data_IF_697958738730
#
_entry.id   IF_697958738730
#
_cell.length_a   1.000
_cell.length_b   1.000
_cell.length_c   1.000
_cell.angle_alpha   90.00
_cell.angle_beta   90.00
_cell.angle_gamma   90.00
#
_symmetry.space_group_name_H-M   'P 1'
#
loop_
_entity.id
_entity.type
_entity.pdbx_description
1 polymer ?
#
# COMPACT_ATOMS: atom_id res chain seq x y z
N UNK A 1 1.01 -15.17 1.57
CA UNK A 1 -0.02 -14.09 2.04
C UNK A 1 -0.71 -13.14 1.01
N UNK A 2 -0.72 -13.33 -0.26
CA UNK A 2 -1.78 -12.82 -1.18
C UNK A 2 -2.80 -13.47 -0.95
N UNK A 3 -3.39 -15.05 -0.92
CA UNK A 3 -4.47 -15.14 -1.20
C UNK A 3 -5.61 -14.99 0.05
N UNK A 4 -4.66 -15.07 1.09
CA UNK A 4 -5.52 -14.70 2.34
C UNK A 4 -6.28 -12.95 1.91
N UNK A 5 -5.74 -11.73 1.75
CA UNK A 5 -6.03 -10.86 1.43
C UNK A 5 -7.28 -11.11 0.43
N UNK A 6 -7.39 -11.32 -0.80
CA UNK A 6 -8.05 -11.93 -1.56
C UNK A 6 -9.59 -12.23 -0.84
N UNK A 7 -9.42 -13.52 -0.03
CA UNK A 7 -10.13 -13.77 0.77
C UNK A 7 -11.11 -12.56 1.65
N UNK A 8 -10.29 -12.00 2.34
CA UNK A 8 -10.57 -10.48 3.11
C UNK A 8 -11.42 -9.79 2.57
N UNK A 9 -10.98 -9.27 1.14
CA UNK A 9 -11.80 -8.75 0.09
C UNK A 9 -13.19 -8.87 0.10
N UNK A 10 -13.03 -9.98 -0.40
CA UNK A 10 -14.72 -11.03 -1.05
C UNK A 10 -15.36 -10.72 0.70
N UNK A 11 -14.88 -11.68 2.02
CA UNK A 11 -15.97 -11.10 3.05
C UNK A 11 -15.95 -9.73 3.49
N UNK A 12 -15.57 -8.62 2.70
CA UNK A 12 -15.49 -7.41 2.97
C UNK A 12 -16.79 -6.98 1.98
N UNK A 13 -16.84 -7.38 1.09
CA UNK A 13 -17.99 -7.37 -0.33
C UNK A 13 -18.93 -8.26 0.09
N UNK A 14 -19.15 -9.35 0.50
CA UNK A 14 -20.14 -9.79 1.19
C UNK A 14 -20.55 -9.37 2.23
N UNK A 15 -19.68 -8.90 3.73
CA UNK A 15 -20.50 -8.38 4.44
C UNK A 15 -21.31 -6.80 4.45
N UNK A 16 -20.82 -6.54 3.39
CA UNK A 16 -21.27 -4.46 3.13
C UNK A 16 -22.47 -4.32 2.17
N UNK A 17 -22.23 -5.97 1.02
CA UNK A 17 -23.43 -5.72 0.13
C UNK A 17 -22.95 -4.92 -1.38
N UNK A 18 -21.78 -4.48 -0.87
CA UNK A 18 -20.94 -3.46 -2.25
C UNK A 18 -19.92 -3.81 -2.59
N UNK A 19 -19.82 -3.79 -3.96
CA UNK A 19 -18.41 -4.49 -4.73
C UNK A 19 -17.11 -4.19 -4.13
N UNK A 20 -16.27 -4.44 -3.78
CA UNK A 20 -14.55 -4.49 -3.39
C UNK A 20 -14.04 -2.88 -3.83
N UNK A 21 -14.07 -2.74 -5.15
CA UNK A 21 -13.32 -1.37 -5.56
C UNK A 21 -14.33 -0.57 -5.02
N UNK A 22 -15.38 -0.06 -5.17
CA UNK A 22 -16.27 0.49 -4.58
C UNK A 22 -16.33 1.20 -3.46
N UNK A 23 -16.42 -0.30 -2.36
CA UNK A 23 -16.39 0.08 -1.00
C UNK A 23 -15.06 0.47 -0.45
N UNK A 24 -13.48 0.14 -1.86
CA UNK A 24 -12.29 0.44 -1.00
C UNK A 24 -12.58 2.26 -1.16
N UNK A 25 -13.15 2.72 -2.44
CA UNK A 25 -13.72 4.00 -2.54
C UNK A 25 -14.00 4.74 -1.40
N UNK A 26 -15.58 4.05 -1.37
CA UNK A 26 -16.25 5.29 -0.25
C UNK A 26 -15.72 4.94 0.85
N UNK A 27 -15.16 3.84 1.27
CA UNK A 27 -14.58 3.74 3.07
C UNK A 27 -13.36 4.51 3.13
N UNK A 28 -12.12 4.48 2.02
CA UNK A 28 -10.92 5.11 2.62
C UNK A 28 -10.52 6.03 1.32
N UNK A 29 -10.89 5.55 0.29
CA UNK A 29 -10.28 6.90 -0.84
C UNK A 29 -11.37 8.14 -0.43
N UNK A 30 -12.30 8.10 -0.55
CA UNK A 30 -13.01 9.45 -0.21
C UNK A 30 -12.81 10.24 0.97
N UNK A 31 -13.37 9.23 2.39
CA UNK A 31 -12.61 9.77 3.09
C UNK A 31 -11.18 10.51 3.66
N UNK A 32 -10.74 9.86 3.20
CA UNK A 32 -9.48 10.65 3.22
C UNK A 32 -8.39 11.41 2.16
N UNK A 33 -9.74 11.94 1.05
CA UNK A 33 -9.32 13.10 0.36
C UNK A 33 -7.98 12.15 -0.81
N UNK A 34 -7.84 10.72 -0.78
CA UNK A 34 -7.42 10.41 -1.90
C UNK A 34 -7.63 10.50 -3.90
N UNK A 35 -7.87 11.31 -4.18
CA UNK A 35 -8.11 12.15 -5.34
C UNK A 35 -7.52 10.92 -6.63
N UNK A 36 -6.51 11.08 -6.64
CA UNK A 36 -5.73 10.04 -7.66
C UNK A 36 -5.62 8.80 -7.36
N UNK A 37 -6.43 8.36 -6.40
CA UNK A 37 -6.07 7.07 -6.08
C UNK A 37 -7.35 5.96 -6.52
N UNK A 38 -6.71 5.47 -7.67
CA UNK A 38 -8.12 3.90 -7.80
C UNK A 38 -7.59 2.71 -8.37
N UNK A 39 -8.19 2.18 -8.56
CA UNK A 39 -8.41 0.81 -9.15
C UNK A 39 -8.77 0.43 -10.62
N UNK A 40 -7.46 1.03 -11.34
CA UNK A 40 -7.67 1.35 -12.81
C UNK A 40 -7.35 -0.16 -13.28
N UNK A 41 -7.46 -0.19 -14.85
CA UNK A 41 -7.66 -1.32 -15.28
C UNK A 41 -5.82 -1.02 -16.09
N UNK A 42 -5.63 -1.97 -16.20
CA UNK A 42 -4.02 -1.92 -17.07
C UNK A 42 -4.21 -2.02 -18.47
N UNK A 43 -5.24 -2.22 -18.89
CA UNK A 43 -5.39 -2.07 -20.40
C UNK A 43 -5.97 -0.98 -21.29
N UNK A 44 -6.07 -0.28 -19.94
CA UNK A 44 -7.47 1.36 -20.23
C UNK A 44 -6.61 2.31 -19.53
N UNK A 45 -5.25 2.39 -19.32
CA UNK A 45 -4.54 3.34 -18.61
C UNK A 45 -4.61 4.97 -18.72
N UNK A 46 -4.87 5.89 -18.10
CA UNK A 46 -4.92 7.10 -18.81
C UNK A 46 -3.75 7.55 -18.46
N UNK A 47 -3.28 9.08 -19.15
CA UNK A 47 -2.32 8.97 -20.00
C UNK A 47 -0.99 9.21 -18.88
N UNK A 48 -1.89 9.63 -17.51
CA UNK A 48 -1.16 10.12 -16.39
C UNK A 48 -0.56 8.88 -15.30
N UNK A 49 -0.71 7.59 -15.95
CA UNK A 49 -0.62 6.66 -14.74
C UNK A 49 0.32 6.14 -15.83
N UNK A 50 1.33 5.51 -14.60
CA UNK A 50 2.27 4.83 -14.84
C UNK A 50 2.63 3.78 -15.10
N UNK A 51 3.53 3.14 -16.34
CA UNK A 51 3.62 1.83 -16.95
C UNK A 51 4.84 1.09 -15.80
N UNK A 52 4.56 -0.04 -15.12
CA UNK A 52 5.75 -0.76 -14.91
C UNK A 52 6.59 -1.31 -15.89
N UNK A 53 7.79 -1.38 -15.49
CA UNK A 53 8.20 -2.12 -16.49
C UNK A 53 9.01 -3.46 -15.85
N UNK A 54 9.31 -4.61 -16.39
CA UNK A 54 10.05 -5.62 -16.04
C UNK A 54 11.73 -6.54 -17.18
N UNK A 55 12.33 -6.49 -16.71
CA UNK A 55 13.85 -7.32 -17.81
C UNK A 55 13.45 -8.57 -18.49
N UNK A 56 13.05 -8.42 -19.82
CA UNK A 56 12.89 -9.93 -20.38
C UNK A 56 13.98 -9.73 -21.22
N UNK A 57 14.52 -11.04 -21.24
CA UNK A 57 15.69 -10.86 -22.27
C UNK A 57 16.86 -10.04 -22.36
N UNK A 58 17.21 -9.29 -21.31
CA UNK A 58 17.91 -8.11 -20.82
C UNK A 58 17.50 -6.65 -21.92
N UNK A 59 15.54 -6.43 -22.37
CA UNK A 59 15.40 -5.38 -22.77
C UNK A 59 14.14 -5.51 -21.79
N UNK A 60 13.81 -3.98 -21.44
CA UNK A 60 12.81 -3.32 -20.32
C UNK A 60 11.09 -3.26 -21.32
N UNK A 61 10.81 -4.54 -20.64
CA UNK A 61 9.31 -4.28 -21.40
C UNK A 61 8.06 -3.75 -20.33
N UNK A 62 6.96 -3.34 -20.87
CA UNK A 62 5.65 -3.31 -19.78
C UNK A 62 5.28 -4.59 -19.48
N UNK A 63 4.68 -4.31 -17.97
CA UNK A 63 4.49 -5.36 -17.15
C UNK A 63 2.69 -5.64 -17.49
N UNK A 64 2.10 -4.93 -18.45
CA UNK A 64 0.44 -5.11 -18.45
C UNK A 64 0.04 -6.38 -18.84
N UNK A 65 0.45 -7.85 -19.00
CA UNK A 65 0.35 -9.25 -19.37
C UNK A 65 1.08 -9.92 -18.02
N UNK A 66 1.63 -9.00 -16.98
CA UNK A 66 2.23 -9.82 -15.65
C UNK A 66 1.36 -10.02 -14.37
N UNK A 67 0.60 -8.70 -14.67
CA UNK A 67 -0.57 -8.38 -13.53
C UNK A 67 -2.08 -8.46 -14.11
N UNK A 68 -2.72 -8.56 -13.06
CA UNK A 68 -4.25 -8.77 -12.81
C UNK A 68 -4.96 -7.09 -14.08
N UNK A 69 -5.88 -7.68 -14.50
CA UNK A 69 -5.62 -6.36 -15.93
C UNK A 69 -6.64 -5.56 -14.86
N UNK A 70 -7.43 -5.60 -13.57
CA UNK A 70 -7.57 -4.61 -12.64
C UNK A 70 -6.91 -5.25 -10.92
N UNK A 71 -6.19 -4.58 -10.38
CA UNK A 71 -6.36 -4.91 -8.90
C UNK A 71 -7.29 -5.64 -8.23
N UNK A 72 -6.89 -6.27 -7.01
CA UNK A 72 -7.93 -6.72 -5.65
C UNK A 72 -7.19 -6.83 -4.57
N UNK A 73 -8.07 -7.58 -4.02
CA UNK A 73 -7.75 -7.25 -2.36
C UNK A 73 -6.33 -7.20 -2.24
N UNK A 74 -5.37 -8.02 -3.26
CA UNK A 74 -3.76 -8.55 -2.94
C UNK A 74 -3.03 -7.06 -3.33
N UNK A 75 -3.51 -6.11 -4.00
CA UNK A 75 -2.82 -5.33 -4.45
C UNK A 75 -3.40 -4.68 -5.78
N UNK A 76 -2.54 -4.16 -6.14
CA UNK A 76 -2.79 -3.34 -7.79
C UNK A 76 -3.41 -2.18 -8.15
N UNK A 77 -3.91 -1.41 -6.76
CA UNK A 77 -4.23 -0.08 -6.93
C UNK A 77 -3.22 0.68 -7.30
N UNK A 78 -3.58 2.29 -7.98
CA UNK A 78 -2.68 2.94 -8.39
C UNK A 78 -3.26 4.04 -7.32
N UNK A 79 -2.01 4.70 -7.09
CA UNK A 79 -2.19 6.07 -6.36
C UNK A 79 -0.87 7.03 -6.29
N UNK A 80 -0.97 7.72 -5.48
CA UNK A 80 -0.10 8.77 -5.97
C UNK A 80 1.06 9.12 -4.18
N UNK A 81 2.01 10.19 -4.24
CA UNK A 81 2.39 9.90 -3.26
C UNK A 81 2.03 11.18 -2.14
N UNK A 82 0.93 11.61 -2.82
CA UNK A 82 0.17 12.57 -1.86
C UNK A 82 -0.66 12.05 -1.18
N UNK A 83 -1.15 11.26 -1.60
CA UNK A 83 -2.65 10.52 -1.40
C UNK A 83 -2.38 9.43 -0.16
N UNK A 84 -1.06 8.74 -0.78
CA UNK A 84 -0.33 8.08 0.37
C UNK A 84 -0.76 8.62 2.11
N UNK A 85 0.13 10.05 1.95
CA UNK A 85 0.36 10.86 2.76
C UNK A 85 -1.09 11.14 3.21
N UNK A 86 -2.22 11.44 2.67
CA UNK A 86 -3.53 11.67 2.99
C UNK A 86 -3.75 10.34 3.84
N UNK A 87 -3.86 9.35 3.10
CA UNK A 87 -4.41 8.17 4.22
C UNK A 87 -3.63 7.84 5.16
N UNK A 88 -2.44 8.23 5.53
CA UNK A 88 -1.53 8.17 6.81
C UNK A 88 -2.34 9.55 7.73
N UNK A 89 -2.87 10.57 7.26
CA UNK A 89 -3.14 11.78 8.23
C UNK A 89 -4.90 11.20 8.53
N UNK A 90 -5.69 10.64 7.76
CA UNK A 90 -6.75 10.48 7.98
C UNK A 90 -6.70 8.79 8.70
N UNK A 91 -5.89 8.11 8.64
CA UNK A 91 -5.95 6.85 9.24
C UNK A 91 -5.73 7.26 11.06
N UNK A 92 -4.29 8.06 11.01
CA UNK A 92 -4.07 7.80 12.42
C UNK A 92 -4.97 9.21 12.80
N UNK A 93 -5.54 9.54 12.37
CA UNK A 93 -6.51 10.88 12.98
C UNK A 93 -7.76 10.45 13.21
N UNK A 94 -7.83 9.25 12.65
CA UNK A 94 -9.64 8.34 13.51
C UNK A 94 -10.79 8.77 12.45
N UNK A 95 -10.15 9.51 11.06
CA UNK A 95 -11.64 9.45 9.75
C UNK A 95 -11.66 8.63 9.41
N UNK A 96 -10.55 6.98 9.02
CA UNK A 96 -10.91 6.06 8.45
C UNK A 96 -11.66 5.13 8.96
N UNK A 97 -11.07 5.01 10.42
CA UNK A 97 -11.71 3.75 11.55
C UNK A 97 -11.35 4.56 13.04
N UNK A 98 -12.47 4.24 13.94
CA UNK A 98 -12.21 5.03 15.14
C UNK A 98 -10.65 5.02 16.08
N UNK A 99 -10.40 6.33 16.70
CA UNK A 99 -8.62 6.27 17.24
C UNK A 99 -8.48 4.49 17.85
N UNK A 100 -9.20 4.10 18.92
CA UNK A 100 -9.20 2.79 19.72
C UNK A 100 -9.25 1.44 18.55
N UNK A 101 -9.81 1.69 17.22
CA UNK A 101 -9.03 0.48 16.35
C UNK A 101 -8.00 0.89 15.58
N UNK A 102 -7.27 2.51 15.14
CA UNK A 102 -6.53 2.60 14.69
C UNK A 102 -5.01 1.76 15.73
N UNK A 103 -5.58 1.75 17.12
CA UNK A 103 -4.88 1.51 18.21
C UNK A 103 -4.17 0.24 18.03
N UNK A 104 -5.50 -0.28 18.10
CA UNK A 104 -5.64 -1.87 17.62
C UNK A 104 -4.92 -3.01 16.57
N UNK A 105 -5.28 -2.40 15.37
CA UNK A 105 -4.58 -2.18 13.91
C UNK A 105 -3.27 -2.30 14.27
N UNK A 106 -2.70 -1.15 14.97
CA UNK A 106 -0.79 -1.33 14.97
C UNK A 106 -0.22 -2.04 15.99
N UNK A 107 -1.45 -2.71 16.70
CA UNK A 107 -0.56 -3.73 18.23
C UNK A 107 0.10 -4.87 17.43
N UNK A 108 1.28 -5.38 17.28
CA UNK A 108 1.99 -6.73 17.11
C UNK A 108 1.22 -7.63 17.34
N UNK A 109 0.49 -8.60 16.45
CA UNK A 109 -0.21 -9.54 16.25
C UNK A 109 0.80 -11.05 16.42
N UNK A 110 1.35 -10.64 15.10
CA UNK A 110 2.53 -12.40 14.92
C UNK A 110 3.82 -11.88 13.99
N UNK A 111 4.84 -12.29 14.30
CA UNK A 111 5.68 -12.18 13.68
C UNK A 111 6.01 -12.64 12.75
N UNK A 112 6.20 -11.29 11.31
CA UNK A 112 6.03 -12.30 9.68
C UNK A 112 7.91 -12.94 9.72
N UNK A 113 7.89 -12.74 8.27
CA UNK A 113 9.19 -13.43 7.36
C UNK A 113 10.56 -12.37 8.29
N UNK A 114 11.31 -12.68 8.45
CA UNK A 114 12.25 -11.78 8.55
C UNK A 114 12.19 -11.22 9.76
N UNK A 115 11.33 -11.91 10.60
CA UNK A 115 11.39 -11.45 12.77
C UNK A 115 10.71 -9.82 12.59
N UNK A 116 10.08 -9.66 11.13
CA UNK A 116 9.20 -8.24 11.25
C UNK A 116 7.79 -8.41 11.68
N UNK A 117 7.83 -7.69 13.04
CA UNK A 117 6.53 -7.36 13.25
C UNK A 117 5.42 -7.41 12.23
N UNK A 118 3.98 -7.65 12.92
CA UNK A 118 2.75 -7.56 11.83
C UNK A 118 1.70 -7.10 12.88
N UNK A 119 0.88 -6.19 12.74
CA UNK A 119 -0.65 -6.13 12.99
C UNK A 119 -1.59 -6.51 12.14
N UNK A 120 -2.63 -5.42 11.94
CA UNK A 120 -3.89 -5.98 11.30
C UNK A 120 -3.88 -5.29 9.82
N UNK A 121 -2.85 -5.77 9.18
CA UNK A 121 -3.26 -4.83 7.90
C UNK A 121 -2.01 -4.24 7.66
N UNK A 122 -0.39 -3.86 8.53
CA UNK A 122 0.58 -2.88 8.67
C UNK A 122 1.77 -3.71 9.28
N UNK A 123 2.76 -3.44 8.39
CA UNK A 123 4.02 -4.16 8.65
C UNK A 123 4.71 -3.04 10.05
N UNK A 124 4.94 -3.40 11.08
CA UNK A 124 5.39 -2.68 12.52
C UNK A 124 6.84 -2.85 12.21
N UNK A 125 7.63 -1.73 13.02
CA UNK A 125 9.13 -1.52 12.85
C UNK A 125 9.69 -2.25 14.12
N UNK A 126 10.54 -2.98 14.51
CA UNK A 126 11.44 -3.91 15.45
C UNK A 126 11.46 -2.92 16.60
N UNK A 127 11.91 -1.97 16.36
CA UNK A 127 11.76 -1.10 17.25
C UNK A 127 11.39 0.49 17.25
N UNK A 128 10.78 1.32 17.99
CA UNK A 128 10.44 2.66 17.71
C UNK A 128 8.58 2.33 17.70
N UNK A 129 8.06 3.23 17.14
CA UNK A 129 6.82 3.62 16.59
C UNK A 129 6.26 3.33 14.61
N UNK A 130 7.20 3.29 14.29
CA UNK A 130 7.26 3.62 13.01
C UNK A 130 6.17 2.13 12.26
N UNK A 131 5.44 2.67 11.11
CA UNK A 131 4.03 1.92 10.71
C UNK A 131 4.49 1.63 9.62
N UNK A 132 4.04 0.71 8.62
CA UNK A 132 4.63 0.64 7.30
C UNK A 132 3.45 -0.40 6.34
N UNK A 133 3.61 0.13 4.69
CA UNK A 133 3.08 0.13 3.95
C UNK A 133 4.00 -0.53 3.19
N UNK A 134 4.25 -1.74 2.51
CA UNK A 134 5.22 -2.32 1.28
C UNK A 134 4.71 -3.45 0.71
N UNK A 135 4.91 -3.24 -0.28
CA UNK A 135 4.56 -4.64 -1.82
C UNK A 135 5.42 -4.45 -2.83
N UNK A 136 5.57 -5.45 -3.31
CA UNK A 136 6.16 -5.23 -4.52
C UNK A 136 5.57 -6.50 -5.74
N UNK A 137 5.67 -6.37 -7.20
CA UNK A 137 5.32 -7.77 -8.06
C UNK A 137 5.72 -7.11 -9.25
N UNK A 138 5.77 -7.59 -9.87
CA UNK A 138 6.21 -7.98 -11.67
C UNK A 138 6.13 -6.05 -11.87
N UNK A 139 6.83 -5.37 -11.88
CA UNK A 139 7.83 -4.03 -12.62
C UNK A 139 7.14 -3.01 -11.48
N UNK A 140 6.50 -3.10 -10.46
CA UNK A 140 6.26 -2.55 -9.44
C UNK A 140 6.70 -2.52 -8.24
N UNK A 141 7.18 -1.95 -7.40
CA UNK A 141 7.63 -1.86 -5.70
C UNK A 141 7.15 -0.56 -5.18
N UNK A 142 6.37 -0.83 -3.79
CA UNK A 142 5.89 0.43 -2.82
C UNK A 142 6.38 -0.02 -1.55
N UNK A 143 6.89 1.25 -1.10
CA UNK A 143 7.48 1.64 0.62
C UNK A 143 6.47 2.81 0.45
N UNK A 144 5.92 2.63 2.19
CA UNK A 144 5.39 4.00 2.69
C UNK A 144 5.91 3.75 4.23
N UNK A 145 6.82 4.18 5.08
CA UNK A 145 6.84 5.08 6.54
C UNK A 145 6.13 5.50 7.27
N UNK A 146 5.64 5.85 8.46
CA UNK A 146 4.58 6.98 9.06
C UNK A 146 5.62 6.90 10.38
N UNK A 147 5.55 7.11 11.01
CA UNK A 147 5.94 7.64 12.25
C UNK A 147 4.91 8.30 13.42
N UNK A 148 3.57 7.69 13.83
CA UNK A 148 2.84 8.66 14.59
C UNK A 148 3.36 9.62 15.81
N UNK A 149 3.99 9.49 16.51
CA UNK A 149 5.22 10.61 17.29
C UNK A 149 5.33 11.82 16.71
N UNK A 150 6.02 11.56 15.72
CA UNK A 150 6.63 12.87 14.79
C UNK A 150 6.30 13.23 13.59
N UNK A 151 4.88 12.40 13.23
CA UNK A 151 4.14 12.86 12.14
C UNK A 151 4.76 12.53 11.02
N UNK A 152 5.86 11.97 11.12
CA UNK A 152 6.65 12.22 9.26
C UNK A 152 6.34 10.96 8.96
N UNK A 153 6.31 11.47 7.70
CA UNK A 153 5.70 10.24 6.25
C UNK A 153 6.77 10.07 5.64
N UNK A 154 7.55 9.38 5.08
CA UNK A 154 8.30 8.88 3.55
C UNK A 154 7.38 8.02 2.91
N UNK A 155 7.40 8.05 1.65
CA UNK A 155 7.26 7.23 0.73
C UNK A 155 7.83 7.23 -0.44
N UNK A 156 7.74 5.92 -1.03
CA UNK A 156 8.78 5.46 -2.35
C UNK A 156 7.87 4.65 -3.19
N UNK A 157 7.09 5.39 -4.60
CA UNK A 157 6.83 3.97 -5.50
C UNK A 157 7.91 4.39 -6.49
N UNK A 158 7.83 2.75 -7.25
CA UNK A 158 8.73 2.39 -8.26
C UNK A 158 8.02 1.77 -9.26
N UNK A 159 8.07 2.08 -10.66
CA UNK A 159 7.59 1.31 -11.32
C UNK A 159 8.71 0.42 -12.27
N UNK A 160 9.49 -0.29 -11.18
CA UNK A 160 10.21 -1.41 -11.30
C UNK A 160 10.00 -2.17 -9.85
N UNK A 161 10.46 -3.79 -10.09
CA UNK A 161 10.55 -4.36 -8.83
C UNK A 161 10.96 -4.03 -7.75
N UNK A 162 12.48 -3.56 -8.04
CA UNK A 162 13.64 -3.50 -7.19
C UNK A 162 13.70 -1.79 -6.62
N UNK A 163 12.84 -0.81 -7.78
CA UNK A 163 13.81 0.46 -7.40
C UNK A 163 13.43 1.42 -6.22
N UNK A 164 11.94 0.71 -5.27
CA UNK A 164 11.71 1.36 -4.44
C UNK A 164 12.95 1.28 -3.06
N UNK A 165 13.56 -0.39 -3.34
CA UNK A 165 14.04 -0.58 -1.57
C UNK A 165 15.40 -0.08 -1.34
N UNK A 166 16.48 0.83 -2.45
CA UNK A 166 17.70 1.47 -2.42
C UNK A 166 17.41 3.11 -1.49
N UNK A 167 16.23 3.12 -2.07
CA UNK A 167 15.82 4.75 -1.39
C UNK A 167 15.03 4.77 0.20
N UNK A 168 13.99 3.63 -0.10
CA UNK A 168 13.86 3.14 1.58
C UNK A 168 14.80 3.19 2.23
N UNK A 169 16.37 2.42 2.13
CA UNK A 169 16.67 2.17 3.28
C UNK A 169 17.24 2.97 3.42
N UNK A 170 18.09 3.95 2.56
CA UNK A 170 18.74 5.58 2.59
C UNK A 170 17.94 6.11 3.50
N UNK A 171 16.85 6.36 3.16
CA UNK A 171 15.52 7.17 4.01
C UNK A 171 15.31 6.62 5.24
N UNK A 172 15.13 5.26 5.40
CA UNK A 172 15.38 4.76 6.86
C UNK A 172 16.41 5.31 8.00
N UNK A 173 17.79 4.59 7.25
CA UNK A 173 19.19 5.18 7.93
C UNK A 173 19.19 6.57 8.20
N UNK A 174 18.41 7.66 7.43
CA UNK A 174 19.26 8.87 7.76
C UNK A 174 17.61 9.71 8.67
N UNK A 175 16.79 8.96 8.53
CA UNK A 175 15.66 9.63 9.44
C UNK A 175 15.30 8.60 11.09
N UNK A 176 15.92 7.39 11.26
CA UNK A 176 16.39 6.81 12.67
C UNK A 176 17.59 6.96 13.44
N UNK A 177 18.14 8.21 13.13
CA UNK A 177 19.46 8.77 13.22
C UNK A 177 19.22 9.68 14.35
#
# INVERSE_FOLDING_TARGET
MAKRLVVLALIAERASGVGYHELVQQRVCDPAGMSDTAFLRSDELPGRAALGYIPVDGVMRSNVFHLPVRGNGDGGIYSTVADIRSFWMAFFGGVLVPTEWVSEMVKPRSVAWAEERYGLGFWLANSGDAVRLKGYDAGVSFSSVHHPTTRLTHTVISNTSEGTWPLTRALIARLSA
#
